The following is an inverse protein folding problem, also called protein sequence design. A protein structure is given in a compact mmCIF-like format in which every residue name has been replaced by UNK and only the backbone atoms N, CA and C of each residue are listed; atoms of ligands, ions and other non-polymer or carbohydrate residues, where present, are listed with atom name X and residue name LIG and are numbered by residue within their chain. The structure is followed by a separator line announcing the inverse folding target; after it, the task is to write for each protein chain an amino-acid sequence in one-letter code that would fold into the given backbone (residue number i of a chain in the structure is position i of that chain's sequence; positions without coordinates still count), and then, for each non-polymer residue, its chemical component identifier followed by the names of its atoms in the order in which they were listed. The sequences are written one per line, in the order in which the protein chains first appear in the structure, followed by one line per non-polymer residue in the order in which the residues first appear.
data_IF_984326685304
#
_entry.id   IF_984326685304
#
_cell.length_a   1.000
_cell.length_b   1.000
_cell.length_c   1.000
_cell.angle_alpha   90.00
_cell.angle_beta   90.00
_cell.angle_gamma   90.00
#
_symmetry.space_group_name_H-M   'P 1'
#
loop_
_entity.id
_entity.type
_entity.pdbx_description
1 polymer ?
#
# COMPACT_ATOMS: atom_id res chain seq x y z
N UNK A 1 5.25 22.06 8.49
CA UNK A 1 4.48 20.68 8.88
C UNK A 1 5.19 19.83 9.48
N UNK A 2 4.40 19.41 10.01
CA UNK A 2 5.26 18.30 11.33
C UNK A 2 4.30 16.67 10.66
N UNK A 3 5.12 15.91 9.98
CA UNK A 3 4.42 14.38 9.75
C UNK A 3 5.06 13.72 9.99
N UNK A 4 4.05 13.20 10.41
CA UNK A 4 4.31 11.37 11.27
C UNK A 4 4.31 10.50 10.46
N UNK A 5 5.61 9.22 9.58
CA UNK A 5 4.76 8.21 8.90
C UNK A 5 4.75 6.88 10.03
N UNK A 6 3.76 6.49 9.77
CA UNK A 6 2.76 5.42 10.92
C UNK A 6 3.17 4.35 9.71
N UNK A 7 4.44 3.41 10.20
CA UNK A 7 4.61 2.31 8.95
C UNK A 7 5.84 2.63 8.00
N UNK A 8 6.72 2.62 8.83
CA UNK A 8 8.43 3.05 8.31
C UNK A 8 8.93 1.95 7.53
N UNK A 9 8.03 0.87 6.64
CA UNK A 9 8.64 -0.26 5.90
C UNK A 9 9.35 0.65 4.67
N UNK A 10 9.29 -0.28 3.84
CA UNK A 10 9.87 0.00 2.43
C UNK A 10 9.83 1.50 2.16
N UNK A 11 8.11 1.46 1.51
CA UNK A 11 7.13 2.42 1.29
C UNK A 11 7.10 3.03 2.04
N UNK A 12 6.84 3.71 3.33
CA UNK A 12 7.09 4.69 4.22
C UNK A 12 8.45 5.18 4.21
N UNK A 13 9.81 4.78 4.41
CA UNK A 13 10.90 4.81 4.38
C UNK A 13 11.61 5.73 3.17
N UNK A 14 10.84 5.33 2.07
CA UNK A 14 11.16 5.84 0.72
C UNK A 14 10.38 7.50 0.67
N UNK A 15 8.79 7.60 0.86
CA UNK A 15 8.05 8.85 1.01
C UNK A 15 8.96 9.90 2.07
N UNK A 16 9.08 8.96 3.19
CA UNK A 16 9.71 9.93 4.51
C UNK A 16 10.81 10.33 4.13
N UNK A 17 12.37 9.91 3.33
CA UNK A 17 13.04 10.16 2.71
C UNK A 17 12.72 11.36 2.11
N UNK A 18 11.86 11.36 0.68
CA UNK A 18 11.38 12.05 -0.04
C UNK A 18 10.88 14.03 0.42
N UNK A 19 9.84 13.44 1.36
CA UNK A 19 9.40 14.44 1.90
C UNK A 19 10.24 14.81 2.60
N UNK A 20 11.49 14.74 3.22
CA UNK A 20 12.45 15.35 4.03
C UNK A 20 13.50 16.49 3.26
N UNK A 21 13.20 16.86 1.96
CA UNK A 21 13.81 17.04 1.50
C UNK A 21 13.25 18.98 0.99
N UNK A 22 11.70 18.43 1.93
CA UNK A 22 11.03 19.59 1.59
C UNK A 22 11.51 20.35 3.39
N UNK A 23 10.65 21.64 3.88
CA UNK A 23 10.72 22.09 4.63
C UNK A 23 9.92 21.45 5.83
N UNK A 24 9.10 20.56 5.44
CA UNK A 24 8.27 19.46 6.45
C UNK A 24 9.56 18.73 7.60
N UNK A 25 9.25 18.83 9.04
CA UNK A 25 10.09 18.07 10.10
C UNK A 25 9.56 16.14 9.52
N UNK A 26 9.95 15.49 9.57
CA UNK A 26 9.85 13.70 9.24
C UNK A 26 10.25 13.32 10.28
N UNK A 27 9.04 12.42 10.87
CA UNK A 27 9.20 11.18 11.60
C UNK A 27 9.04 10.18 11.83
N UNK A 28 9.86 8.96 11.31
CA UNK A 28 9.72 7.70 10.93
C UNK A 28 9.25 6.86 12.37
N UNK A 29 7.73 6.45 12.40
CA UNK A 29 7.62 5.21 13.27
C UNK A 29 7.30 3.72 12.71
N UNK A 30 7.83 2.84 13.39
CA UNK A 30 7.97 1.53 13.05
C UNK A 30 7.97 0.80 14.10
N UNK A 31 7.45 -0.54 14.09
CA UNK A 31 7.20 -1.50 15.11
C UNK A 31 8.89 -2.39 14.93
N UNK A 32 9.27 -2.21 13.57
CA UNK A 32 10.72 -3.16 13.56
C UNK A 32 11.82 -2.27 14.03
N UNK A 33 11.80 -2.26 15.34
CA UNK A 33 13.35 -1.79 15.60
C UNK A 33 14.93 -1.55 15.12
N UNK A 34 15.11 -2.97 14.93
CA UNK A 34 16.19 -3.28 13.94
C UNK A 34 16.22 -1.87 12.91
N UNK A 35 15.26 -1.89 11.95
CA UNK A 35 14.92 -0.88 10.60
C UNK A 35 15.17 0.54 11.27
N UNK A 36 14.65 0.78 12.64
CA UNK A 36 14.73 2.29 12.67
C UNK A 36 15.91 2.64 13.15
N UNK A 37 16.59 1.77 14.19
CA UNK A 37 17.86 1.55 15.24
C UNK A 37 18.89 1.78 14.14
N UNK A 38 18.70 0.95 12.65
CA UNK A 38 19.79 1.51 11.71
C UNK A 38 19.56 2.76 11.17
N UNK A 39 18.68 3.24 11.19
CA UNK A 39 18.28 4.79 10.34
C UNK A 39 18.95 5.57 11.40
N UNK A 40 18.45 5.80 12.69
CA UNK A 40 18.64 6.56 13.46
C UNK A 40 20.42 6.56 13.70
N UNK A 41 21.34 5.88 13.40
CA UNK A 41 22.59 5.13 13.40
C UNK A 41 23.24 5.94 12.25
N UNK A 42 22.91 5.61 10.96
CA UNK A 42 23.81 5.64 9.87
C UNK A 42 22.62 6.51 8.77
N UNK A 43 21.57 7.21 9.04
CA UNK A 43 20.82 7.27 7.92
C UNK A 43 19.84 5.86 7.16
N UNK A 44 19.12 6.73 6.14
CA UNK A 44 18.38 5.70 5.39
C UNK A 44 19.21 5.77 4.10
N UNK A 45 20.01 4.61 3.57
CA UNK A 45 20.45 4.15 2.34
C UNK A 45 19.21 3.35 1.40
N UNK A 46 19.10 4.60 0.48
CA UNK A 46 18.21 4.21 -1.23
C UNK A 46 18.94 4.12 -2.14
N UNK A 47 18.84 2.60 -2.56
CA UNK A 47 19.11 2.56 -4.23
C UNK A 47 18.39 2.59 -5.08
N UNK A 48 18.74 4.18 -5.58
CA UNK A 48 17.75 4.13 -6.88
C UNK A 48 17.88 4.01 -7.55
N UNK A 49 16.64 4.66 -8.30
CA UNK A 49 16.58 3.88 -9.92
C UNK A 49 17.53 4.24 -11.17
N UNK A 50 18.70 4.51 -10.79
CA UNK A 50 19.52 5.50 -11.57
C UNK A 50 20.84 4.77 -10.76
N UNK A 51 20.75 3.81 -9.94
CA UNK A 51 21.47 2.76 -9.27
C UNK A 51 22.44 3.22 -8.52
N UNK A 52 22.54 4.64 -8.36
CA UNK A 52 23.20 5.08 -6.88
C UNK A 52 22.76 5.25 -5.65
N UNK A 53 23.46 5.18 -5.14
CA UNK A 53 22.97 4.98 -3.46
C UNK A 53 23.15 6.66 -2.64
N UNK A 54 22.13 6.82 -1.94
CA UNK A 54 21.63 8.10 -1.72
C UNK A 54 21.40 7.90 -0.18
N UNK A 55 22.18 8.64 0.93
CA UNK A 55 21.80 8.21 2.38
C UNK A 55 20.51 9.84 2.39
N UNK A 56 20.03 9.29 3.39
CA UNK A 56 19.32 10.21 4.42
C UNK A 56 18.81 10.45 5.63
N UNK A 57 19.26 11.49 6.21
CA UNK A 57 19.50 11.24 7.96
C UNK A 57 17.47 11.78 8.09
N UNK A 58 17.29 10.75 9.05
CA UNK A 58 15.82 10.93 9.26
C UNK A 58 15.43 10.82 10.73
N UNK A 59 14.29 10.95 11.44
CA UNK A 59 13.70 11.07 12.86
C UNK A 59 13.45 9.63 12.87
N UNK A 60 13.54 8.58 13.38
CA UNK A 60 13.44 7.65 13.85
C UNK A 60 12.48 7.20 15.30
N UNK A 61 11.34 6.26 15.32
CA UNK A 61 10.80 6.17 16.65
C UNK A 61 10.23 4.61 16.61
N UNK A 62 10.32 3.72 17.29
CA UNK A 62 9.80 2.65 17.34
C UNK A 62 9.35 2.32 18.94
N UNK A 63 9.07 3.20 19.98
CA UNK A 63 8.36 3.71 20.95
C UNK A 63 7.51 4.29 20.76
N UNK A 64 5.80 3.88 21.12
CA UNK A 64 5.06 4.99 20.77
C UNK A 64 5.01 6.17 21.64
N UNK A 65 5.29 5.91 23.22
CA UNK A 65 5.42 6.91 24.01
C UNK A 65 6.40 8.13 23.57
N UNK A 66 7.14 7.92 22.84
CA UNK A 66 8.48 8.63 22.44
C UNK A 66 8.28 9.61 21.38
N UNK A 67 6.56 9.25 20.51
CA UNK A 67 6.61 10.16 19.17
C UNK A 67 6.08 11.56 19.14
N UNK A 68 6.60 12.22 18.60
CA UNK A 68 5.97 13.82 19.03
C UNK A 68 4.89 14.48 19.16
N UNK A 69 4.34 15.40 19.66
CA UNK A 69 3.29 14.91 19.39
C UNK A 69 2.69 16.28 19.09
N UNK A 70 1.31 16.31 18.32
CA UNK A 70 0.58 17.25 17.59
C UNK A 70 0.98 17.34 16.41
N UNK A 71 1.24 15.81 15.38
CA UNK A 71 1.52 15.83 13.81
C UNK A 71 0.21 16.95 13.27
N UNK A 72 0.90 17.68 12.53
CA UNK A 72 -0.01 18.02 11.00
C UNK A 72 -1.02 17.28 10.43
N UNK A 73 0.31 16.22 10.33
CA UNK A 73 -0.43 14.92 9.38
C UNK A 73 0.63 13.72 9.35
N UNK A 74 -0.67 12.57 9.49
CA UNK A 74 -0.16 11.21 10.22
C UNK A 74 -0.43 10.24 8.55
N UNK A 75 0.90 10.00 8.05
CA UNK A 75 0.96 8.86 6.46
C UNK A 75 0.79 7.37 7.09
N UNK A 76 -0.56 6.98 6.77
CA UNK A 76 -0.58 5.36 7.30
C UNK A 76 -0.06 4.42 6.25
N UNK A 77 0.96 3.71 6.23
CA UNK A 77 1.99 3.25 5.35
C UNK A 77 1.84 1.79 6.02
N UNK A 78 1.57 1.40 6.96
CA UNK A 78 1.13 -0.47 7.35
C UNK A 78 0.50 -0.91 6.88
N UNK A 79 1.18 -2.38 6.87
CA UNK A 79 0.06 -3.49 6.21
C UNK A 79 -1.47 -3.19 6.47
N UNK A 80 -2.21 -3.39 5.62
CA UNK A 80 -3.77 -3.25 6.22
C UNK A 80 -4.33 -3.92 7.40
N UNK A 81 -3.58 -5.24 7.54
CA UNK A 81 -3.59 -6.24 8.88
C UNK A 81 -3.28 -5.51 10.28
N UNK A 82 -2.52 -4.33 10.05
CA UNK A 82 -1.68 -3.79 10.92
C UNK A 82 -2.69 -2.11 11.37
N UNK A 83 -3.80 -2.27 9.89
CA UNK A 83 -3.87 -0.65 10.25
C UNK A 83 -4.62 -0.40 11.90
N UNK A 84 -5.27 -0.92 12.53
CA UNK A 84 -6.23 -0.94 13.59
C UNK A 84 -5.05 -1.15 15.16
N UNK A 85 -4.03 -1.51 14.76
CA UNK A 85 -2.67 -1.69 15.79
C UNK A 85 -1.87 -0.61 16.02
N UNK A 86 -1.52 0.43 14.42
CA UNK A 86 -0.93 1.18 14.24
C UNK A 86 -1.62 2.31 14.97
N UNK A 87 -2.90 2.62 14.60
CA UNK A 87 -3.29 3.94 14.87
C UNK A 87 -4.08 3.49 16.60
N UNK A 88 -3.85 2.93 17.07
CA UNK A 88 -4.02 3.00 18.43
C UNK A 88 -2.86 3.38 18.94
N UNK A 89 -1.45 2.84 18.69
CA UNK A 89 -0.41 3.12 18.81
C UNK A 89 0.16 5.12 18.68
N UNK A 90 -0.33 5.79 17.22
CA UNK A 90 -0.42 7.03 17.12
C UNK A 90 -1.48 8.02 17.70
N UNK A 91 -2.65 7.73 18.01
CA UNK A 91 -3.74 8.36 18.02
C UNK A 91 -3.64 9.12 19.14
N UNK A 92 -2.70 8.76 20.35
CA UNK A 92 -2.68 9.21 22.02
C UNK A 92 -2.03 10.77 21.97
N UNK A 93 -1.34 10.93 20.25
CA UNK A 93 -0.38 11.72 20.05
C UNK A 93 -0.93 12.91 19.21
N UNK A 94 -1.78 12.62 18.26
CA UNK A 94 -2.51 12.87 17.50
C UNK A 94 -3.72 14.36 18.20
N UNK A 95 -3.77 15.66 17.59
CA UNK A 95 -5.02 16.48 17.52
C UNK A 95 -6.23 16.36 17.06
N UNK A 96 -6.89 17.64 17.24
CA UNK A 96 -8.28 17.15 16.00
C UNK A 96 -8.17 17.77 15.37
N UNK A 97 -6.77 18.36 14.94
CA UNK A 97 -6.49 19.12 13.53
C UNK A 97 -5.36 18.11 12.81
N UNK A 98 -5.30 17.30 13.23
CA UNK A 98 -4.20 16.04 12.71
C UNK A 98 -5.16 15.59 11.66
N UNK A 99 -4.52 15.81 10.51
CA UNK A 99 -5.21 14.79 9.11
C UNK A 99 -4.16 13.28 8.69
N UNK A 100 -5.03 12.54 8.61
CA UNK A 100 -5.01 10.88 8.19
C UNK A 100 -4.52 11.07 6.90
N UNK A 101 -3.54 10.56 6.05
CA UNK A 101 -3.66 9.89 4.53
C UNK A 101 -2.97 8.64 4.80
N UNK A 102 -4.06 7.77 4.21
CA UNK A 102 -3.51 6.25 3.16
C UNK A 102 -2.70 6.14 2.01
N UNK A 103 -2.03 5.28 1.88
CA UNK A 103 -1.62 5.44 0.27
C UNK A 103 -1.66 3.81 0.98
N UNK A 104 -2.53 2.69 1.19
CA UNK A 104 -2.28 1.46 1.40
C UNK A 104 -2.73 0.90 0.44
N UNK A 105 -2.07 -0.75 0.28
CA UNK A 105 -2.87 -1.58 -0.51
C UNK A 105 -4.25 -1.32 -0.37
N UNK A 106 -5.23 -2.36 -0.86
CA UNK A 106 -6.35 -2.70 -0.99
C UNK A 106 -7.41 -1.96 -0.57
N UNK A 107 -8.54 -2.17 0.12
CA UNK A 107 -10.00 -1.81 0.07
C UNK A 107 -10.49 -1.76 1.72
N UNK A 108 -10.61 -0.86 2.32
CA UNK A 108 -11.38 -0.81 3.61
C UNK A 108 -10.26 0.37 4.83
N UNK A 109 -9.25 0.32 4.03
CA UNK A 109 -8.34 1.11 5.17
C UNK A 109 -8.81 2.56 5.82
N UNK A 110 -9.29 3.61 4.83
CA UNK A 110 -9.38 4.82 5.64
C UNK A 110 -10.89 4.96 6.05
N UNK A 111 -11.45 3.75 5.76
CA UNK A 111 -13.11 3.78 6.59
C UNK A 111 -12.18 3.24 7.97
N UNK A 112 -11.35 2.14 7.86
CA UNK A 112 -11.12 2.00 9.79
C UNK A 112 -10.24 3.13 10.53
N UNK A 113 -9.67 4.15 9.28
CA UNK A 113 -8.87 4.97 9.92
C UNK A 113 -9.58 6.08 10.62
N UNK A 114 -11.47 6.24 9.18
CA UNK A 114 -11.86 7.24 9.67
C UNK A 114 -12.83 6.66 11.63
N UNK A 115 -12.75 5.20 11.31
CA UNK A 115 -14.04 4.44 12.60
C UNK A 115 -12.90 5.21 13.85
N UNK A 116 -11.70 5.56 13.90
CA UNK A 116 -10.76 5.85 15.25
C UNK A 116 -10.77 7.68 15.18
N UNK A 117 -10.07 7.95 13.87
CA UNK A 117 -10.12 9.31 13.77
C UNK A 117 -10.90 10.67 13.16
N UNK A 118 -12.41 9.60 12.95
CA UNK A 118 -13.30 10.36 12.64
C UNK A 118 -13.20 10.80 10.76
N UNK A 119 -14.22 10.80 10.38
CA UNK A 119 -14.62 10.70 8.61
C UNK A 119 -14.01 12.24 8.31
N UNK A 120 -13.77 13.10 8.72
CA UNK A 120 -13.68 14.40 8.18
C UNK A 120 -12.08 14.90 8.43
N UNK A 121 -11.05 14.13 9.19
CA UNK A 121 -9.96 13.69 9.46
C UNK A 121 -9.01 13.56 8.07
N UNK A 122 -9.68 11.97 7.46
CA UNK A 122 -9.04 11.32 6.54
C UNK A 122 -9.16 11.55 5.19
N UNK A 123 -8.07 11.47 4.85
CA UNK A 123 -7.39 11.45 3.12
C UNK A 123 -7.42 10.34 2.58
N UNK A 124 -7.64 9.28 1.31
CA UNK A 124 -6.90 8.69 0.75
C UNK A 124 -6.73 8.93 0.07
N UNK A 125 -5.28 7.94 -0.52
CA UNK A 125 -4.99 7.57 -2.03
C UNK A 125 -4.59 6.75 -2.63
N UNK A 126 -3.91 6.66 -4.29
CA UNK A 126 -3.60 5.65 -4.50
C UNK A 126 -1.87 5.76 -5.33
N UNK A 127 -1.11 4.95 -4.69
CA UNK A 127 0.41 5.34 -5.55
C UNK A 127 0.98 4.08 -6.21
N UNK A 128 1.79 4.84 -7.35
CA UNK A 128 2.17 3.77 -7.96
C UNK A 128 3.76 3.58 -7.74
N UNK A 129 4.17 4.21 -6.65
CA UNK A 129 5.52 4.36 -5.66
C UNK A 129 5.69 2.52 -5.45
N UNK A 130 6.91 2.76 -6.09
CA UNK A 130 7.33 1.00 -5.80
C UNK A 130 8.93 1.26 -4.99
N UNK A 131 8.92 0.34 -3.63
CA UNK A 131 9.96 -0.04 -3.45
C UNK A 131 10.29 -1.17 -2.32
N UNK A 132 11.39 -1.48 -1.95
CA UNK A 132 11.73 -2.70 -1.43
C UNK A 132 12.36 -2.54 -0.36
N UNK A 133 12.54 -3.28 1.00
CA UNK A 133 13.34 -3.36 1.92
C UNK A 133 14.34 -4.30 1.85
N UNK A 134 16.04 -4.16 1.56
CA UNK A 134 16.68 -5.15 1.20
C UNK A 134 17.66 -5.34 2.65
N UNK A 135 17.27 -4.37 3.48
CA UNK A 135 17.58 -5.05 4.97
C UNK A 135 17.47 -3.73 5.97
N UNK A 136 17.94 -3.64 7.15
CA UNK A 136 17.96 -2.98 8.61
C UNK A 136 18.48 -1.24 7.62
N UNK A 137 17.77 -0.40 7.47
CA UNK A 137 18.58 1.03 7.17
C UNK A 137 18.66 1.12 5.42
N UNK A 138 17.79 0.15 5.08
CA UNK A 138 18.33 -0.03 3.35
C UNK A 138 16.79 -0.32 2.36
N UNK A 139 17.20 0.63 1.80
CA UNK A 139 15.55 0.39 0.71
C UNK A 139 16.16 0.49 -0.86
N UNK A 140 15.43 -0.69 -1.37
CA UNK A 140 15.72 0.03 -3.39
C UNK A 140 14.56 0.81 -3.55
N UNK A 141 14.25 1.88 -4.49
CA UNK A 141 13.12 2.39 -5.19
C UNK A 141 13.19 1.51 -6.52
N UNK A 142 12.10 1.49 -6.94
CA UNK A 142 11.58 -0.10 -7.70
C UNK A 142 10.98 0.56 -8.29
N UNK A 143 9.98 1.85 -8.48
CA UNK A 143 9.47 2.67 -9.49
C UNK A 143 8.92 3.46 -9.08
N UNK A 144 9.03 5.04 -10.14
CA UNK A 144 8.53 6.90 -9.53
C UNK A 144 7.54 6.52 -10.08
N UNK A 145 6.06 6.05 -10.00
CA UNK A 145 4.83 6.43 -10.30
C UNK A 145 3.74 7.67 -9.74
N UNK A 146 3.16 7.74 -10.02
CA UNK A 146 2.21 8.90 -10.00
C UNK A 146 1.34 7.99 -8.39
N UNK A 147 1.11 9.27 -7.71
CA UNK A 147 0.61 9.62 -6.31
C UNK A 147 -0.74 10.08 -6.64
N UNK A 148 -1.86 9.49 -6.19
CA UNK A 148 -3.13 10.36 -6.37
C UNK A 148 -3.66 10.57 -4.91
N UNK A 149 -4.06 11.60 -4.65
CA UNK A 149 -4.15 12.04 -3.69
C UNK A 149 -5.77 13.23 -3.38
N UNK A 150 -6.97 12.30 -2.18
CA UNK A 150 -8.58 13.10 -2.32
C UNK A 150 -9.40 12.65 -1.57
N UNK A 151 -10.43 13.38 -0.92
CA UNK A 151 -11.19 12.78 -0.16
C UNK A 151 -11.92 11.62 -0.50
N UNK A 152 -12.05 10.89 0.72
CA UNK A 152 -12.17 9.96 0.12
C UNK A 152 -14.13 9.45 -0.81
N UNK A 153 -14.36 10.50 -0.11
CA UNK A 153 -15.97 10.82 -1.06
C UNK A 153 -16.05 12.21 -1.48
N UNK A 154 -16.34 12.22 -2.63
CA UNK A 154 -16.77 14.01 -3.08
C UNK A 154 -15.19 13.97 -3.69
N UNK A 155 -15.50 15.93 -4.18
CA UNK A 155 -13.98 16.23 -5.11
C UNK A 155 -12.89 16.76 -4.08
N UNK A 156 -11.62 16.83 -4.67
CA UNK A 156 -10.24 17.08 -4.29
C UNK A 156 -10.36 18.08 -3.26
N UNK A 157 -10.31 18.58 -2.13
CA UNK A 157 -10.13 19.20 -1.14
C UNK A 157 -9.23 20.42 -1.33
N UNK A 158 -8.74 21.42 -0.60
CA UNK A 158 -8.03 22.47 -0.41
C UNK A 158 -6.53 21.75 0.39
N UNK A 159 -7.28 20.98 1.18
CA UNK A 159 -6.12 20.28 2.12
C UNK A 159 -5.43 18.93 1.47
N UNK A 160 -6.47 18.30 0.60
CA UNK A 160 -5.86 17.24 -0.02
C UNK A 160 -4.46 17.95 -1.52
N UNK A 161 -5.38 19.04 -2.27
CA UNK A 161 -3.76 19.74 -2.72
C UNK A 161 -3.13 20.48 -2.29
N UNK A 162 -3.05 20.59 -0.90
CA UNK A 162 -1.63 21.03 -0.34
C UNK A 162 -0.87 19.61 -0.29
N UNK A 163 -1.33 18.72 0.09
CA UNK A 163 -0.24 17.61 0.39
C UNK A 163 0.04 17.03 -0.97
N UNK A 164 -1.04 17.21 -1.75
CA UNK A 164 0.10 17.10 -3.54
C UNK A 164 1.23 17.93 -3.76
N UNK A 165 0.96 19.53 -3.68
CA UNK A 165 2.04 19.91 -3.57
C UNK A 165 3.16 19.64 -2.76
N UNK A 166 3.07 19.58 -1.25
CA UNK A 166 4.51 18.92 -0.97
C UNK A 166 4.94 17.70 -1.56
N UNK A 167 3.84 16.98 -1.98
CA UNK A 167 4.42 15.99 -2.43
C UNK A 167 5.54 16.42 -3.32
N UNK A 168 4.73 17.24 -4.85
CA UNK A 168 5.47 17.53 -5.80
C UNK A 168 6.75 18.10 -5.35
N UNK A 169 6.94 19.49 -4.04
CA UNK A 169 7.86 19.60 -3.59
C UNK A 169 9.17 18.45 -2.92
N UNK A 170 9.05 17.43 -3.35
CA UNK A 170 9.50 16.42 -2.48
C UNK A 170 9.96 15.24 -3.45
N UNK A 171 9.83 15.60 -4.89
CA UNK A 171 10.28 15.60 -6.27
C UNK A 171 9.51 13.71 -6.75
N UNK A 172 7.92 14.04 -5.64
CA UNK A 172 7.48 12.78 -5.99
C UNK A 172 6.45 13.51 -6.91
N UNK A 173 6.01 12.29 -7.88
CA UNK A 173 4.71 12.65 -8.95
C UNK A 173 3.50 12.23 -8.24
N UNK A 174 2.66 13.44 -7.97
CA UNK A 174 1.52 13.30 -7.24
C UNK A 174 0.38 14.48 -8.03
N UNK A 175 -1.41 14.34 -7.77
CA UNK A 175 -1.86 14.62 -8.65
C UNK A 175 -3.08 14.91 -7.67
N UNK A 176 -3.95 15.69 -7.64
CA UNK A 176 -4.96 15.68 -6.69
C UNK A 176 -6.34 14.86 -8.01
N UNK A 177 -6.95 14.24 -7.06
CA UNK A 177 -8.29 13.16 -7.59
C UNK A 177 -9.40 13.84 -7.05
N UNK A 178 -10.29 14.14 -7.60
CA UNK A 178 -11.85 14.17 -7.23
C UNK A 178 -12.31 12.72 -7.39
N UNK A 179 -11.70 11.43 -8.06
CA UNK A 179 -12.49 10.19 -7.42
C UNK A 179 -11.27 9.55 -7.22
N UNK A 180 -10.79 9.58 -5.95
CA UNK A 180 -9.68 8.61 -5.37
C UNK A 180 -10.10 7.44 -5.28
N UNK A 181 -11.41 7.33 -4.87
CA UNK A 181 -11.92 6.15 -4.59
C UNK A 181 -12.12 5.23 -5.56
N UNK A 182 -12.53 5.71 -6.87
CA UNK A 182 -12.43 4.92 -8.26
C UNK A 182 -11.14 4.49 -8.39
N UNK A 183 -9.73 5.13 -8.43
CA UNK A 183 -8.71 4.87 -8.43
C UNK A 183 -8.11 4.18 -7.16
N UNK A 184 -8.34 3.72 -5.59
CA UNK A 184 -8.47 2.97 -5.43
C UNK A 184 -8.80 1.10 -5.85
N UNK A 185 -10.34 1.60 -6.62
CA UNK A 185 -11.05 0.51 -6.58
C UNK A 185 -10.25 -0.57 -8.24
N UNK A 186 -10.04 0.43 -9.04
CA UNK A 186 -9.31 0.19 -10.68
C UNK A 186 -7.82 0.05 -9.68
N UNK A 187 -6.79 0.31 -8.77
CA UNK A 187 -5.90 -0.25 -7.91
C UNK A 187 -5.77 -1.79 -7.54
N UNK A 188 -7.28 -2.22 -6.84
CA UNK A 188 -7.24 -2.85 -6.42
C UNK A 188 -7.97 -4.41 -7.33
N UNK A 189 -8.64 -4.10 -8.53
CA UNK A 189 -8.44 -4.84 -9.55
C UNK A 189 -7.40 -5.71 -10.29
N UNK A 190 -6.62 -4.54 -10.30
CA UNK A 190 -4.65 -4.52 -10.81
C UNK A 190 -3.81 -5.81 -9.84
N UNK A 191 -4.21 -5.59 -8.69
CA UNK A 191 -3.77 -6.13 -7.41
C UNK A 191 -4.41 -7.58 -7.88
N UNK A 192 -5.83 -8.16 -7.65
CA UNK A 192 -6.20 -8.88 -7.55
C UNK A 192 -5.55 -9.91 -8.85
N UNK A 193 -5.71 -8.99 -10.22
CA UNK A 193 -5.44 -9.92 -11.42
C UNK A 193 -3.85 -10.91 -10.92
N UNK A 194 -3.34 -10.00 -10.33
CA UNK A 194 -1.78 -10.21 -10.65
C UNK A 194 -0.67 -10.44 -9.07
N UNK A 195 -1.18 -10.13 -7.78
CA UNK A 195 -0.79 -10.19 -6.73
C UNK A 195 -0.90 -12.27 -5.83
N UNK A 196 -2.02 -11.89 -6.23
CA UNK A 196 -2.03 -13.94 -5.45
C UNK A 196 -1.46 -15.15 -6.43
N UNK A 197 -1.78 -15.05 -7.77
CA UNK A 197 -0.81 -15.94 -8.57
C UNK A 197 0.31 -15.33 -8.52
N UNK A 198 1.15 -14.22 -8.71
CA UNK A 198 2.62 -14.71 -8.75
C UNK A 198 3.12 -15.25 -7.31
N UNK A 199 2.49 -14.31 -5.96
CA UNK A 199 2.56 -14.71 -5.22
C UNK A 199 2.46 -16.47 -4.91
N UNK A 200 1.44 -17.21 -5.20
CA UNK A 200 1.51 -18.67 -5.11
C UNK A 200 2.51 -19.33 -5.77
N UNK A 201 2.59 -18.63 -7.50
CA UNK A 201 2.93 -19.46 -7.84
C UNK A 201 4.91 -19.22 -8.51
N UNK A 202 4.98 -18.17 -7.92
CA UNK A 202 6.85 -17.56 -7.71
C UNK A 202 6.92 -17.01 -9.04
N UNK A 203 6.16 -16.69 -9.63
CA UNK A 203 6.79 -16.05 -10.99
C UNK A 203 6.18 -14.68 -10.66
N UNK A 204 7.23 -14.31 -11.88
CA UNK A 204 7.36 -12.65 -12.16
C UNK A 204 5.97 -12.05 -12.93
N UNK A 205 5.34 -10.98 -12.59
CA UNK A 205 4.53 -10.23 -13.41
C UNK A 205 3.89 -10.95 -14.35
N UNK A 206 5.22 -10.44 -15.49
CA UNK A 206 4.93 -10.79 -16.91
C UNK A 206 4.50 -11.95 -17.34
N UNK A 207 4.88 -13.14 -16.88
CA UNK A 207 4.44 -14.23 -16.89
C UNK A 207 2.78 -14.52 -16.77
N UNK A 208 2.13 -13.22 -16.55
CA UNK A 208 0.76 -13.19 -16.61
C UNK A 208 0.45 -12.94 -17.54
N UNK A 209 1.00 -12.38 -18.43
CA UNK A 209 1.17 -12.31 -20.10
C UNK A 209 1.70 -13.35 -20.92
N UNK A 210 2.27 -13.92 -20.36
CA UNK A 210 3.02 -15.05 -21.38
C UNK A 210 2.43 -16.50 -20.84
N UNK A 211 2.24 -16.59 -19.94
CA UNK A 211 1.50 -18.13 -20.12
C UNK A 211 0.22 -18.25 -19.75
N UNK A 212 -0.18 -18.91 -21.18
CA UNK A 212 -2.32 -19.02 -21.21
C UNK A 212 -3.09 -19.11 -19.76
N UNK A 213 -2.18 -20.32 -19.12
CA UNK A 213 -2.31 -20.88 -17.91
C UNK A 213 -2.90 -19.46 -17.11
N UNK A 214 -1.79 -18.29 -16.79
CA UNK A 214 -1.67 -17.70 -15.80
C UNK A 214 -2.53 -16.90 -16.29
N UNK A 215 -2.55 -16.26 -17.70
CA UNK A 215 -3.70 -15.18 -18.07
C UNK A 215 -5.31 -15.25 -17.97
N UNK A 216 -5.71 -16.64 -18.23
CA UNK A 216 -7.20 -17.14 -18.06
C UNK A 216 -7.23 -17.56 -16.73
N UNK A 217 -6.58 -17.58 -15.83
CA UNK A 217 -7.00 -17.39 -14.10
C UNK A 217 -7.23 -15.89 -13.60
N UNK A 218 -5.51 -14.88 -14.09
CA UNK A 218 -6.16 -13.53 -14.21
C UNK A 218 -7.29 -12.59 -15.25
N UNK A 219 -7.75 -12.88 -15.71
CA UNK A 219 -8.82 -12.84 -16.11
C UNK A 219 -10.28 -13.10 -15.64
N UNK A 220 -10.15 -14.47 -15.25
CA UNK A 220 -11.23 -14.73 -14.56
C UNK A 220 -11.24 -13.92 -12.96
N UNK A 221 -10.49 -14.23 -12.30
CA UNK A 221 -10.11 -12.92 -11.45
C UNK A 221 -10.70 -11.73 -11.19
N UNK A 222 -10.05 -11.07 -12.36
CA UNK A 222 -10.21 -9.44 -12.81
C UNK A 222 -11.81 -9.43 -13.02
N UNK A 223 -12.81 -10.57 -13.96
CA UNK A 223 -13.45 -10.08 -14.01
C UNK A 223 -14.94 -10.45 -13.31
N UNK A 224 -14.40 -11.03 -12.15
CA UNK A 224 -15.46 -11.46 -10.84
C UNK A 224 -14.80 -10.14 -9.64
N UNK A 225 -14.04 -9.44 -9.80
CA UNK A 225 -13.19 -8.50 -9.21
C UNK A 225 -14.32 -7.02 -9.51
N UNK A 226 -14.24 -6.99 -11.00
CA UNK A 226 -15.02 -6.13 -12.15
C UNK A 226 -16.68 -5.46 -11.70
N UNK A 227 -17.56 -6.70 -11.17
CA UNK A 227 -18.53 -7.07 -11.47
C UNK A 227 -18.87 -6.67 -9.95
N UNK A 228 -18.31 -7.28 -9.03
CA UNK A 228 -18.18 -6.75 -7.40
C UNK A 228 -18.11 -5.31 -7.38
N UNK A 229 -17.32 -4.87 -7.74
CA UNK A 229 -16.54 -2.83 -7.94
C UNK A 229 -17.88 -2.37 -8.48
N UNK A 230 -18.84 -3.05 -9.44
CA UNK A 230 -19.61 -2.10 -9.64
C UNK A 230 -21.02 -2.35 -8.95
N UNK A 231 -20.87 -3.60 -8.43
CA UNK A 231 -21.92 -3.25 -6.86
C UNK A 231 -21.84 -2.22 -6.09
N UNK A 232 -20.43 -1.85 -5.72
CA UNK A 232 -20.01 -0.88 -5.29
C UNK A 232 -20.23 0.63 -5.62
N UNK A 233 -20.67 0.73 -6.70
CA UNK A 233 -20.82 2.13 -7.33
C UNK A 233 -19.30 2.48 -8.53
N UNK A 234 -18.32 1.56 -8.34
CA UNK A 234 -17.49 1.55 -9.44
C UNK A 234 -17.44 0.80 -10.51
N UNK A 235 -18.29 1.29 -11.35
CA UNK A 235 -18.43 0.40 -12.56
C UNK A 235 -16.57 0.56 -13.40
N UNK A 236 -16.63 -0.56 -13.82
CA UNK A 236 -15.29 -1.41 -14.94
C UNK A 236 -15.62 -1.94 -15.90
N UNK A 237 -15.51 -1.55 -17.50
CA UNK A 237 -15.95 -2.34 -18.09
C UNK A 237 -14.70 -3.30 -18.79
N UNK A 238 -14.92 -4.29 -19.78
CA UNK A 238 -14.20 -6.02 -19.71
C UNK A 238 -12.56 -5.38 -19.91
N UNK A 239 -12.48 -4.12 -20.69
CA UNK A 239 -10.61 -3.69 -21.03
C UNK A 239 -10.29 -3.41 -19.85
N UNK A 240 -10.67 -3.28 -18.33
CA UNK A 240 -9.96 -3.29 -17.29
C UNK A 240 -9.19 -4.81 -17.27
N UNK A 241 -9.75 -5.78 -17.76
CA UNK A 241 -8.93 -7.22 -18.15
C UNK A 241 -7.36 -7.15 -18.80
N UNK A 242 -7.62 -6.58 -20.31
CA UNK A 242 -6.62 -5.99 -21.54
C UNK A 242 -5.35 -4.98 -20.19
N UNK A 243 -6.32 -4.38 -19.42
CA UNK A 243 -5.59 -3.09 -18.39
C UNK A 243 -4.11 -3.73 -17.54
N UNK A 244 -5.23 -4.89 -16.96
CA UNK A 244 -4.34 -5.55 -15.77
C UNK A 244 -3.08 -6.45 -16.76
N UNK A 245 -3.67 -6.99 -18.12
CA UNK A 245 -2.07 -7.83 -18.43
C UNK A 245 -1.07 -6.89 -19.17
N UNK A 246 -1.45 -5.22 -19.38
CA UNK A 246 -0.74 -4.59 -19.78
C UNK A 246 -0.25 -4.54 -18.41
N UNK A 247 -0.58 -3.92 -17.61
CA UNK A 247 0.26 -3.63 -16.32
C UNK A 247 1.35 -4.89 -15.83
N UNK A 248 1.03 -6.23 -16.09
CA UNK A 248 1.44 -6.82 -15.86
C UNK A 248 3.01 -6.95 -16.61
N UNK A 249 2.77 -6.64 -17.72
CA UNK A 249 3.63 -6.94 -19.33
C UNK A 249 4.76 -5.60 -18.67
N UNK A 250 3.97 -4.94 -18.77
CA UNK A 250 5.06 -3.08 -18.39
C UNK A 250 6.10 -3.37 -16.82
N UNK A 251 5.82 -3.93 -15.58
CA UNK A 251 6.21 -4.50 -15.14
C UNK A 251 6.86 -6.18 -15.11
N UNK A 252 7.04 -6.63 -15.86
CA UNK A 252 7.35 -7.89 -16.04
C UNK A 252 8.36 -8.46 -15.43
N UNK A 253 9.52 -7.86 -15.00
CA UNK A 253 10.76 -8.33 -14.59
C UNK A 253 10.54 -7.92 -12.78
N UNK A 254 9.17 -7.19 -13.10
CA UNK A 254 9.25 -7.10 -11.30
C UNK A 254 8.73 -8.57 -10.54
N UNK A 255 8.58 -8.88 -9.49
CA UNK A 255 8.18 -9.59 -8.47
C UNK A 255 6.87 -8.42 -7.09
N UNK A 256 5.60 -9.02 -7.63
CA UNK A 256 4.82 -8.27 -7.26
C UNK A 256 5.16 -8.68 -5.35
N UNK A 257 4.55 -6.90 -4.62
CA UNK A 257 4.09 -6.73 -3.45
C UNK A 257 3.94 -8.23 -2.73
N UNK A 258 3.29 -9.01 -2.92
CA UNK A 258 2.43 -9.92 -2.03
C UNK A 258 3.94 -11.41 -2.31
N UNK A 259 4.44 -10.99 -3.77
CA UNK A 259 5.74 -12.56 -4.22
C UNK A 259 6.19 -12.20 -2.91
N UNK A 260 6.50 -10.68 -2.92
CA UNK A 260 7.97 -10.64 -2.11
C UNK A 260 7.57 -10.60 -0.48
N UNK A 261 6.54 -10.70 -0.11
CA UNK A 261 6.12 -11.04 1.24
C UNK A 261 5.98 -12.87 1.59
N UNK A 262 5.94 -13.55 0.25
CA UNK A 262 6.02 -15.18 0.46
C UNK A 262 7.02 -15.36 0.72
N UNK A 263 8.07 -14.76 -0.22
CA UNK A 263 9.34 -14.92 -0.90
C UNK A 263 10.27 -14.90 1.02
N UNK A 264 9.63 -13.72 1.70
CA UNK A 264 10.21 -13.53 2.85
C UNK A 264 9.35 -14.18 4.45
N UNK A 265 8.57 -14.93 4.06
CA UNK A 265 7.94 -16.01 4.79
C UNK A 265 6.54 -15.20 5.83
N UNK A 266 6.30 -13.87 5.10
CA UNK A 266 5.36 -12.36 6.04
C UNK A 266 3.71 -12.84 5.57
N UNK A 267 3.23 -12.32 6.81
CA UNK A 267 1.88 -12.49 5.96
C UNK A 267 1.25 -11.48 4.93
N UNK A 268 0.53 -11.37 4.10
CA UNK A 268 0.53 -11.19 2.96
C UNK A 268 -0.71 -10.07 3.51
N UNK A 269 -1.44 -9.13 2.09
CA UNK A 269 -2.40 -8.49 2.47
C UNK A 269 -3.89 -9.19 1.75
N UNK A 270 -3.43 -10.63 1.74
CA UNK A 270 -5.10 -11.04 0.69
C UNK A 270 -5.44 -11.37 0.99
N UNK A 271 -6.22 -11.07 2.44
CA UNK A 271 -7.24 -10.02 2.60
C UNK A 271 -7.92 -9.06 2.32
N UNK A 272 -7.12 -8.26 2.16
CA UNK A 272 -7.42 -6.76 1.54
C UNK A 272 -7.73 -6.61 0.17
N UNK A 273 -6.74 -7.45 -0.54
CA UNK A 273 -6.55 -7.44 -1.46
C UNK A 273 -8.31 -8.61 -2.53
N UNK A 274 -7.96 -9.87 -2.69
CA UNK A 274 -8.88 -10.60 -3.53
C UNK A 274 -9.76 -11.03 -2.22
N UNK A 275 -9.41 -11.23 -0.98
CA UNK A 275 -10.58 -11.26 0.15
C UNK A 275 -11.37 -10.03 0.36
N UNK A 276 -10.99 -9.14 -0.15
CA UNK A 276 -12.08 -7.67 -0.39
C UNK A 276 -13.21 -8.12 -1.21
N UNK A 277 -12.73 -8.86 -2.10
CA UNK A 277 -13.53 -9.33 -3.51
C UNK A 277 -14.40 -10.35 -3.34
N UNK A 278 -13.71 -11.15 -2.30
CA UNK A 278 -14.80 -12.10 -1.83
C UNK A 278 -15.70 -11.61 -0.58
N UNK A 279 -15.16 -10.99 0.16
CA UNK A 279 -16.16 -10.36 1.45
C UNK A 279 -17.47 -9.60 0.87
N UNK A 280 -16.94 -8.64 -0.42
CA UNK A 280 -18.18 -7.57 -1.32
C UNK A 280 -19.10 -8.27 -1.95
N UNK A 281 -18.43 -9.62 -2.63
CA UNK A 281 -19.44 -10.22 -3.23
C UNK A 281 -20.14 -11.39 -2.47
N UNK A 282 -19.95 -11.68 -1.50
CA UNK A 282 -20.70 -12.27 -0.38
C UNK A 282 -22.05 -11.35 -0.16
N UNK A 283 -21.73 -10.11 0.14
CA UNK A 283 -22.39 -9.11 0.67
C UNK A 283 -23.61 -8.43 -0.48
N UNK A 284 -23.00 -8.62 -1.30
CA UNK A 284 -23.92 -8.13 -2.92
C UNK A 284 -24.79 -9.72 -3.32
N UNK A 285 -23.86 -10.79 -2.86
CA UNK A 285 -24.83 -12.45 -3.52
C UNK A 285 -24.08 -12.06 -4.56
N UNK A 286 -23.55 -11.86 -4.94
CA UNK A 286 -21.98 -12.30 -6.32
C UNK A 286 -21.24 -13.13 -6.29
N UNK A 287 -21.50 -14.13 -6.91
CA UNK A 287 -20.35 -15.55 -6.52
C UNK A 287 -18.56 -15.05 -7.12
N UNK A 288 -17.98 -15.74 -6.48
CA UNK A 288 -16.20 -14.93 -6.48
C UNK A 288 -15.31 -16.29 -6.25
N UNK A 289 -15.50 -17.10 -7.41
CA UNK A 289 -15.16 -19.01 -6.85
C UNK A 289 -13.57 -18.68 -7.19
N UNK A 290 -13.23 -18.16 -8.11
CA UNK A 290 -12.13 -17.83 -8.13
C UNK A 290 -11.23 -16.92 -7.55
N UNK A 291 -11.53 -16.08 -6.94
CA UNK A 291 -10.78 -15.29 -5.77
C UNK A 291 -11.10 -15.75 -4.40
N UNK A 292 -11.98 -16.57 -4.11
CA UNK A 292 -11.91 -17.89 -3.28
C UNK A 292 -11.40 -18.50 -2.72
N UNK A 293 -11.06 -19.29 -4.34
CA UNK A 293 -10.12 -20.10 -4.37
C UNK A 293 -8.60 -19.63 -4.01
N UNK A 294 -7.84 -18.51 -4.52
CA UNK A 294 -7.04 -17.91 -4.50
C UNK A 294 -6.41 -17.50 -3.24
N UNK A 295 -7.74 -16.52 -2.52
CA UNK A 295 -7.60 -16.49 -1.28
C UNK A 295 -7.36 -17.65 -0.24
N UNK A 296 -8.02 -18.62 -0.07
CA UNK A 296 -7.84 -19.90 0.68
C UNK A 296 -6.45 -20.68 0.13
N UNK A 297 -6.00 -20.85 -1.27
CA UNK A 297 -4.53 -21.27 -1.29
C UNK A 297 -3.39 -20.57 -0.58
N UNK A 298 -3.52 -19.41 -0.42
CA UNK A 298 -2.60 -18.20 0.01
C UNK A 298 -2.61 -18.38 1.19
N UNK A 299 -3.89 -18.24 1.96
CA UNK A 299 -3.65 -18.60 3.31
C UNK A 299 -3.53 -19.72 4.45
N UNK A 300 -3.70 -20.97 2.98
CA UNK A 300 -3.09 -22.50 3.62
C UNK A 300 -1.07 -21.84 3.36
N UNK A 301 -1.13 -21.41 2.52
CA UNK A 301 0.43 -20.90 2.90
C UNK A 301 1.11 -20.43 3.52
N UNK A 302 0.51 -19.33 4.26
CA UNK A 302 0.74 -18.42 5.31
C UNK A 302 0.96 -19.45 6.42
N UNK A 303 -0.35 -20.20 6.82
CA UNK A 303 -0.48 -21.07 7.70
C UNK A 303 1.16 -21.75 7.79
N UNK A 304 1.65 -22.60 7.23
CA UNK A 304 2.80 -22.97 6.94
C UNK A 304 4.27 -22.27 7.56
N UNK A 305 3.85 -21.22 7.71
CA UNK A 305 5.23 -20.68 8.31
C UNK A 305 5.05 -20.11 9.24
N UNK A 306 4.08 -20.15 10.36
CA UNK A 306 4.03 -20.70 11.57
C UNK A 306 4.23 -21.95 12.42
N UNK A 307 3.58 -23.32 11.44
CA UNK A 307 3.87 -24.71 11.41
C UNK A 307 5.42 -24.78 11.52
N UNK A 308 5.89 -23.95 10.80
CA UNK A 308 7.54 -24.71 10.49
C UNK A 308 8.68 -23.73 11.51
N UNK A 309 8.03 -22.99 12.44
CA UNK A 309 8.36 -22.44 13.68
C UNK A 309 8.44 -23.21 15.24
N UNK A 310 7.82 -24.29 14.64
CA UNK A 310 7.67 -25.01 16.21
C UNK A 310 8.37 -26.39 16.28
N UNK A 311 9.65 -26.48 16.81
CA UNK A 311 10.91 -27.54 16.52
C UNK A 311 9.90 -28.91 17.12
#
# INVERSE_FOLDING_TARGET
MNVLIAGAGALGSLIGARLSKTRASISLFSTNREHMEAIRRGGLDIEELDGTVRNYPLKTFFEADKLPRNPDLVLVLVKTYATQTALSLVHGVCSASTVFLTLQNGIGNWERIAEIAGKEAVLAGSTAQGSTLLGPGLIRHGGNGPTYIGEPEGPASERARRLVELFREAELVAEPSDEVARLIWEKLVINVGINAITGLTGIRNGFIAEMPEATDLCRSAVEEAIIVAGSKGFPFGVEMVQRVISVARATGRNRSSMGQDVDKKKKTEIDAINGAVVRFGKEAGIPTPVNETLTSLMKVLEAQYTSQRTP
#
